data_IF_941477570625
#
_entry.id   IF_941477570625
#
_cell.length_a   1.000
_cell.length_b   1.000
_cell.length_c   1.000
_cell.angle_alpha   90.00
_cell.angle_beta   90.00
_cell.angle_gamma   90.00
#
_symmetry.space_group_name_H-M   'P 1'
#
loop_
_entity.id
_entity.type
_entity.pdbx_description
1 polymer ?
#
# COMPACT_ATOMS: atom_id res chain seq x y z
N UNK A 1 -2.48 -11.04 -14.67
CA UNK A 1 -2.03 -10.23 -13.61
C UNK A 1 -3.17 -9.72 -13.41
N UNK A 2 -3.44 -8.59 -14.75
CA UNK A 2 -4.56 -7.41 -14.64
C UNK A 2 -6.06 -8.60 -14.55
N UNK A 3 -6.15 -9.68 -15.11
CA UNK A 3 -7.49 -10.64 -15.04
C UNK A 3 -8.03 -11.24 -14.22
N UNK A 4 -6.84 -10.92 -13.11
CA UNK A 4 -7.35 -11.22 -11.63
C UNK A 4 -8.75 -10.66 -11.15
N UNK A 5 -8.73 -9.00 -11.76
CA UNK A 5 -9.80 -8.57 -11.17
C UNK A 5 -11.37 -9.12 -12.22
N UNK A 6 -11.17 -9.73 -13.42
CA UNK A 6 -12.50 -10.17 -14.03
C UNK A 6 -12.54 -11.74 -13.24
N UNK A 7 -11.56 -12.04 -13.51
CA UNK A 7 -11.64 -13.16 -12.17
C UNK A 7 -12.55 -13.34 -10.92
N UNK A 8 -11.74 -12.17 -10.48
CA UNK A 8 -12.41 -12.45 -8.73
C UNK A 8 -14.39 -11.25 -9.28
N UNK A 9 -14.24 -10.40 -9.97
CA UNK A 9 -15.77 -10.19 -10.24
C UNK A 9 -16.56 -11.37 -10.89
N UNK A 10 -15.83 -12.23 -11.66
CA UNK A 10 -17.26 -13.46 -11.20
C UNK A 10 -17.38 -13.98 -10.56
N UNK A 11 -16.32 -13.99 -9.54
CA UNK A 11 -16.21 -15.23 -8.14
C UNK A 11 -17.41 -14.16 -7.01
N UNK A 12 -17.34 -13.39 -7.13
CA UNK A 12 -17.94 -12.36 -6.18
C UNK A 12 -19.22 -12.05 -6.31
N UNK A 13 -19.61 -12.31 -7.90
CA UNK A 13 -21.02 -11.63 -8.18
C UNK A 13 -22.42 -12.54 -7.36
N UNK A 14 -22.17 -13.18 -6.90
CA UNK A 14 -23.03 -14.09 -6.37
C UNK A 14 -22.76 -13.61 -4.40
N UNK A 15 -22.15 -12.58 -4.22
CA UNK A 15 -22.35 -12.04 -2.82
C UNK A 15 -22.05 -10.51 -3.04
N UNK A 16 -21.42 -10.12 -3.88
CA UNK A 16 -21.86 -8.54 -3.95
C UNK A 16 -22.24 -8.09 -5.97
N UNK A 17 -22.90 -7.08 -5.66
CA UNK A 17 -22.92 -6.69 -7.25
C UNK A 17 -21.75 -5.92 -7.73
N UNK A 18 -22.00 -5.73 -9.18
CA UNK A 18 -20.89 -5.30 -9.76
C UNK A 18 -20.56 -3.56 -9.57
N UNK A 19 -21.42 -3.11 -9.09
CA UNK A 19 -21.57 -1.71 -8.33
C UNK A 19 -20.74 -1.72 -7.11
N UNK A 20 -20.90 -2.31 -6.56
CA UNK A 20 -20.58 -2.29 -4.85
C UNK A 20 -18.98 -2.98 -5.35
N UNK A 21 -18.49 -3.85 -5.47
CA UNK A 21 -16.74 -4.29 -5.74
C UNK A 21 -16.54 -3.09 -6.45
N UNK A 22 -16.92 -2.28 -7.67
CA UNK A 22 -16.16 -1.77 -7.77
C UNK A 22 -16.17 0.02 -7.20
N UNK A 23 -16.93 0.09 -6.21
CA UNK A 23 -17.01 1.09 -5.18
C UNK A 23 -15.84 0.48 -3.79
N UNK A 24 -15.95 -0.29 -3.85
CA UNK A 24 -15.11 -1.29 -2.76
C UNK A 24 -13.56 -0.72 -3.13
N UNK A 25 -13.11 -1.37 -4.36
CA UNK A 25 -11.98 -0.99 -5.02
C UNK A 25 -11.83 0.38 -4.97
N UNK A 26 -12.59 1.26 -5.77
CA UNK A 26 -12.32 2.78 -5.70
C UNK A 26 -11.74 3.31 -4.40
N UNK A 27 -12.81 3.21 -3.19
CA UNK A 27 -12.17 3.24 -1.84
C UNK A 27 -11.23 3.00 -1.83
N UNK A 28 -10.59 1.86 -1.46
CA UNK A 28 -9.06 1.59 -1.65
C UNK A 28 -8.10 2.32 -1.88
N UNK A 29 -8.38 2.61 -3.55
CA UNK A 29 -7.57 3.35 -4.28
C UNK A 29 -7.29 4.75 -3.66
N UNK A 30 -8.66 4.88 -3.22
CA UNK A 30 -8.70 6.49 -2.47
C UNK A 30 -7.64 6.46 -1.17
N UNK A 31 -7.38 5.48 -0.17
CA UNK A 31 -7.10 5.32 0.64
C UNK A 31 -5.62 5.34 0.26
N UNK A 32 -5.01 4.58 -0.80
CA UNK A 32 -3.70 4.67 -0.85
C UNK A 32 -3.06 5.68 -1.40
N UNK A 33 -3.87 6.30 -2.54
CA UNK A 33 -3.79 7.82 -3.13
C UNK A 33 -3.31 8.84 -1.64
N UNK A 34 -4.70 9.20 -0.63
CA UNK A 34 -4.34 10.15 0.56
C UNK A 34 -2.98 9.65 1.51
N UNK A 35 -2.68 8.15 1.33
CA UNK A 35 -1.02 7.64 1.81
C UNK A 35 -0.06 8.89 1.06
N UNK A 36 0.09 8.74 0.04
CA UNK A 36 1.02 9.31 -1.09
C UNK A 36 0.99 10.67 -0.88
N UNK A 37 -0.24 11.07 -0.74
CA UNK A 37 -0.24 12.71 -0.83
C UNK A 37 0.07 12.86 0.51
N UNK A 38 -0.26 12.14 2.04
CA UNK A 38 0.28 12.76 3.17
C UNK A 38 1.78 13.14 3.00
N UNK A 39 2.44 11.45 2.58
CA UNK A 39 3.77 11.49 2.45
C UNK A 39 4.16 13.01 1.61
N UNK A 40 3.90 13.57 0.47
CA UNK A 40 4.29 14.53 -0.50
C UNK A 40 4.36 15.63 0.17
N UNK A 41 3.04 16.15 1.06
CA UNK A 41 2.81 16.75 2.02
C UNK A 41 3.73 17.18 3.31
N UNK A 42 3.93 15.82 3.36
CA UNK A 42 5.09 15.82 4.81
C UNK A 42 6.32 16.45 4.45
N UNK A 43 6.82 15.88 3.22
CA UNK A 43 8.30 16.21 2.66
C UNK A 43 8.21 17.60 2.60
N UNK A 44 7.04 18.24 2.07
CA UNK A 44 7.31 19.76 1.61
C UNK A 44 7.11 20.77 2.95
N UNK A 45 6.54 19.99 3.39
CA UNK A 45 5.92 20.70 5.44
C UNK A 45 6.22 19.73 5.98
N UNK A 46 7.58 19.33 6.31
CA UNK A 46 7.60 18.59 7.58
C UNK A 46 7.14 18.91 9.04
N UNK A 47 5.77 18.01 9.80
CA UNK A 47 6.24 18.07 10.86
C UNK A 47 6.69 17.81 12.38
N UNK A 48 7.31 18.09 12.84
CA UNK A 48 7.95 17.84 14.05
C UNK A 48 7.59 16.96 15.22
N UNK A 49 8.17 15.70 14.86
CA UNK A 49 7.66 14.52 15.89
C UNK A 49 6.82 13.78 15.08
N UNK A 50 6.73 13.60 14.15
CA UNK A 50 5.67 13.36 12.94
C UNK A 50 7.01 11.70 12.90
N UNK A 51 6.14 10.30 13.20
CA UNK A 51 6.38 8.98 12.95
C UNK A 51 6.98 8.94 10.99
N UNK A 52 6.15 9.68 10.31
CA UNK A 52 5.84 9.86 9.43
C UNK A 52 7.48 10.34 8.71
N UNK A 53 7.42 11.47 8.65
CA UNK A 53 8.56 12.56 8.68
C UNK A 53 9.62 11.61 9.43
N UNK A 54 9.98 11.06 10.03
CA UNK A 54 11.05 9.97 10.84
C UNK A 54 11.12 9.00 9.29
N UNK A 55 10.04 8.46 8.90
CA UNK A 55 9.99 7.38 7.71
C UNK A 55 10.99 8.12 6.49
N UNK A 56 10.12 9.21 6.32
CA UNK A 56 10.40 10.01 5.23
C UNK A 56 12.04 10.32 5.11
N UNK A 57 12.54 10.71 6.13
CA UNK A 57 14.00 11.69 6.48
C UNK A 57 14.98 10.59 6.56
N UNK A 58 14.75 9.58 7.50
CA UNK A 58 15.72 8.49 7.65
C UNK A 58 15.55 6.95 6.94
N UNK A 59 16.65 7.14 5.92
CA UNK A 59 15.88 6.03 4.71
C UNK A 59 16.99 5.06 5.39
N UNK A 60 17.71 4.85 6.34
CA UNK A 60 18.15 3.41 7.22
C UNK A 60 16.88 2.52 7.96
N UNK A 61 16.29 4.24 8.88
CA UNK A 61 14.90 3.29 9.73
C UNK A 61 13.98 3.07 8.79
N UNK A 62 13.48 3.70 7.81
CA UNK A 62 12.10 3.07 7.02
C UNK A 62 12.98 1.91 6.52
N UNK A 63 14.08 1.43 5.77
CA UNK A 63 14.96 0.16 5.31
C UNK A 63 13.87 -0.87 6.47
N UNK A 64 14.76 -0.67 7.43
CA UNK A 64 14.55 -1.69 8.93
C UNK A 64 13.29 -1.90 8.83
N UNK A 65 12.24 -0.95 8.71
CA UNK A 65 10.64 -1.04 8.97
C UNK A 65 10.05 -1.73 8.10
N UNK A 66 10.47 -1.47 6.55
CA UNK A 66 9.55 -2.26 5.95
C UNK A 66 10.12 -3.87 6.15
N UNK A 67 11.49 -4.06 6.21
CA UNK A 67 11.80 -5.20 6.75
C UNK A 67 10.69 -6.21 8.04
N UNK A 68 10.86 -5.17 8.91
CA UNK A 68 10.59 -5.76 9.93
C UNK A 68 8.86 -6.22 9.92
N UNK A 69 8.29 -5.40 8.75
CA UNK A 69 6.96 -5.45 8.88
C UNK A 69 6.53 -6.41 8.23
N UNK A 70 7.23 -6.78 6.65
CA UNK A 70 6.78 -7.86 5.92
C UNK A 70 7.27 -8.98 6.66
N UNK A 71 7.83 -9.24 7.87
CA UNK A 71 8.19 -10.82 8.45
C UNK A 71 7.05 -10.64 9.31
N UNK A 72 6.82 -9.28 10.06
CA UNK A 72 5.55 -9.47 10.71
C UNK A 72 4.05 -10.18 10.32
N UNK A 73 3.76 -9.92 8.62
CA UNK A 73 2.78 -10.07 7.98
C UNK A 73 2.84 -11.87 7.89
N UNK A 74 4.04 -12.05 7.30
CA UNK A 74 4.59 -13.62 7.23
C UNK A 74 4.22 -14.39 8.61
N UNK A 75 4.35 -14.12 9.55
CA UNK A 75 3.91 -14.85 10.84
C UNK A 75 2.83 -14.58 11.20
N UNK A 76 2.13 -13.43 11.28
CA UNK A 76 0.36 -13.42 11.17
C UNK A 76 0.02 -14.40 9.95
N UNK A 77 0.39 -14.62 9.07
CA UNK A 77 -0.46 -15.32 7.50
C UNK A 77 0.02 -17.07 8.35
N UNK A 78 1.04 -17.06 9.03
CA UNK A 78 1.37 -18.83 9.06
C UNK A 78 0.75 -19.06 10.80
N UNK A 79 0.38 -17.89 11.62
CA UNK A 79 -0.12 -18.36 12.71
C UNK A 79 -1.73 -18.03 12.85
N UNK A 80 -2.30 -17.40 11.54
CA UNK A 80 -3.36 -17.00 11.29
C UNK A 80 -4.52 -16.02 12.27
N UNK A 81 -3.31 -15.32 12.38
CA UNK A 81 -3.73 -14.13 13.27
C UNK A 81 -2.78 -12.60 13.16
N UNK A 82 -3.89 -11.50 13.23
CA UNK A 82 -3.75 -10.26 12.78
C UNK A 82 -3.40 -10.00 11.54
N UNK A 83 -3.64 -10.70 10.54
CA UNK A 83 -2.96 -10.66 9.23
C UNK A 83 -3.65 -8.89 8.49
N UNK A 84 -4.79 -8.51 8.91
CA UNK A 84 -5.33 -7.67 8.09
C UNK A 84 -4.33 -6.06 8.42
N UNK A 85 -3.87 -6.46 9.90
CA UNK A 85 -3.44 -5.39 10.85
C UNK A 85 -1.93 -5.28 10.04
N UNK A 86 -1.74 -6.62 10.05
CA UNK A 86 0.16 -6.78 9.69
C UNK A 86 0.10 -6.64 7.78
N UNK A 87 -0.88 -6.47 7.45
CA UNK A 87 -0.86 -5.98 5.52
C UNK A 87 -1.34 -4.74 5.62
N UNK A 88 -2.07 -4.48 6.70
CA UNK A 88 -1.97 -2.39 6.57
C UNK A 88 -0.82 -1.98 6.65
N UNK A 89 0.02 -2.54 8.01
CA UNK A 89 1.37 -2.17 8.38
C UNK A 89 2.46 -2.15 7.22
N UNK A 90 2.27 -2.95 6.15
CA UNK A 90 3.06 -3.57 5.43
C UNK A 90 3.18 -2.25 4.50
N UNK A 91 1.37 -2.07 4.19
CA UNK A 91 1.21 -1.21 2.87
C UNK A 91 1.87 0.30 3.24
N UNK A 92 1.47 0.69 4.45
CA UNK A 92 1.74 2.00 5.11
C UNK A 92 3.27 1.94 4.85
N UNK A 93 3.96 0.87 5.87
CA UNK A 93 5.92 1.68 5.59
C UNK A 93 6.26 1.22 4.10
N UNK A 94 5.63 0.37 2.84
CA UNK A 94 6.04 0.48 1.79
C UNK A 94 5.81 1.45 1.11
N UNK A 95 4.60 2.49 1.30
CA UNK A 95 4.64 3.40 0.44
C UNK A 95 5.28 4.72 0.87
N UNK A 96 5.47 4.86 2.50
CA UNK A 96 6.84 5.39 3.04
C UNK A 96 8.04 5.46 1.84
N UNK A 97 8.24 4.40 2.13
CA UNK A 97 9.93 3.64 1.76
C UNK A 97 10.20 4.17 0.13
N UNK A 98 8.72 4.12 -0.62
CA UNK A 98 8.89 4.43 -1.94
C UNK A 98 8.90 5.88 -1.81
N UNK A 99 8.36 6.88 -0.84
CA UNK A 99 8.39 8.47 -1.23
C UNK A 99 9.91 8.73 -0.31
N UNK A 100 10.46 8.32 0.37
CA UNK A 100 11.58 8.29 1.05
C UNK A 100 12.84 7.92 0.15
N UNK A 101 12.70 7.27 -1.09
CA UNK A 101 13.32 7.12 -1.68
C UNK A 101 13.24 7.41 -3.42
N UNK A 102 12.50 8.39 -3.54
CA UNK A 102 11.73 9.35 -4.77
C UNK A 102 11.28 7.94 -5.74
N UNK A 103 10.49 6.81 -5.31
CA UNK A 103 10.17 5.94 -6.17
C UNK A 103 8.63 6.12 -6.02
N UNK A 104 8.05 7.21 -7.65
CA UNK A 104 7.11 7.71 -7.14
C UNK A 104 5.63 6.45 -8.13
N UNK A 105 4.76 6.49 -7.06
CA UNK A 105 3.65 5.44 -7.38
C UNK A 105 3.18 5.26 -8.45
N UNK A 106 2.92 6.57 -9.54
CA UNK A 106 3.22 6.81 -10.65
C UNK A 106 3.80 6.00 -11.72
N UNK A 107 5.00 6.17 -11.80
CA UNK A 107 5.98 5.48 -12.46
C UNK A 107 6.21 3.41 -12.28
N UNK A 108 5.78 3.33 -10.53
CA UNK A 108 5.18 1.92 -10.53
C UNK A 108 3.95 1.27 -10.88
N UNK A 109 2.92 2.27 -11.22
CA UNK A 109 1.82 1.85 -12.08
C UNK A 109 2.49 1.99 -13.80
N UNK A 110 3.32 2.83 -14.41
CA UNK A 110 3.18 2.62 -15.64
C UNK A 110 4.04 1.65 -15.69
N UNK A 111 5.02 0.95 -15.07
CA UNK A 111 5.35 -0.47 -15.55
C UNK A 111 4.52 -1.50 -14.81
N UNK A 112 4.02 -1.40 -14.24
CA UNK A 112 2.67 -2.37 -14.44
C UNK A 112 2.15 -2.62 -15.73
N UNK A 113 1.64 -1.44 -15.99
CA UNK A 113 0.90 -1.51 -16.99
C UNK A 113 1.63 -2.30 -18.40
N UNK A 114 2.88 -1.96 -18.68
CA UNK A 114 3.42 -2.61 -19.29
C UNK A 114 3.75 -3.75 -19.22
N UNK A 115 3.81 -4.46 -17.64
CA UNK A 115 3.47 -5.77 -18.00
C UNK A 115 2.61 -6.50 -18.27
N UNK A 116 1.10 -5.83 -18.61
CA UNK A 116 -0.06 -6.06 -18.48
C UNK A 116 -0.21 -7.17 -19.93
N UNK A 117 -0.72 -8.26 -19.94
CA UNK A 117 -1.03 -8.72 -21.25
C UNK A 117 -2.61 -9.10 -21.59
#
# INVERSE_FOLDING_TARGET
YFTMANIQFKRLRNIWTQKEYLLGFNNMLKTLENLVQLARERKATPVEGSYTNRLLTDKSLSKAKVLEEIHELIQAVEENSNKIHEAADVMYHLLMYFEANEIKIEDIQKELDKRKK
#
